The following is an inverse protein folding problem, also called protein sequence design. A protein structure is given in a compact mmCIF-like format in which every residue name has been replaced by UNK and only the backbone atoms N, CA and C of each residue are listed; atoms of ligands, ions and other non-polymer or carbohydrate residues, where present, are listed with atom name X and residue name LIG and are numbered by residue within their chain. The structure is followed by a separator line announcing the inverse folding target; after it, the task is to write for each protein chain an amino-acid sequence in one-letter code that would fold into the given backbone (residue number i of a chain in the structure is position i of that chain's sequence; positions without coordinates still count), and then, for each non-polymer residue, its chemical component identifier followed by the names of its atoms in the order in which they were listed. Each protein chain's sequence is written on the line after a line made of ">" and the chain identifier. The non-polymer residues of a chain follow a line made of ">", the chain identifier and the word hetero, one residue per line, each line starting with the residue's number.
data_IF_189296121463
#
_entry.id   IF_189296121463
#
_cell.length_a   1.000
_cell.length_b   1.000
_cell.length_c   1.000
_cell.angle_alpha   90.00
_cell.angle_beta   90.00
_cell.angle_gamma   90.00
#
_symmetry.space_group_name_H-M   'P 1'
#
loop_
_entity.id
_entity.type
_entity.pdbx_description
1 polymer ?
#
# COMPACT_ATOMS: atom_id res chain seq x y z
N UNK A 1 13.44 -10.65 5.09
CA UNK A 1 14.20 -11.33 3.88
C UNK A 1 13.51 -12.34 2.88
N UNK A 2 12.99 -13.18 3.81
CA UNK A 2 12.44 -14.61 3.46
C UNK A 2 10.56 -14.64 2.99
N UNK A 3 10.15 -13.16 3.62
CA UNK A 3 8.61 -13.16 2.93
C UNK A 3 8.83 -11.95 2.02
N UNK A 4 10.15 -11.76 1.78
CA UNK A 4 10.09 -10.77 0.44
C UNK A 4 10.55 -11.92 -1.28
N UNK A 5 11.51 -12.84 -0.45
CA UNK A 5 11.72 -14.16 -1.49
C UNK A 5 10.40 -14.57 -2.01
N UNK A 6 9.41 -15.05 -0.66
CA UNK A 6 8.36 -15.66 -1.07
C UNK A 6 7.01 -15.11 -1.43
N UNK A 7 7.63 -14.15 -1.64
CA UNK A 7 6.40 -12.80 -2.50
C UNK A 7 4.93 -12.75 -1.48
N UNK A 8 5.14 -12.48 -0.11
CA UNK A 8 4.19 -12.87 0.79
C UNK A 8 2.99 -11.75 0.63
N UNK A 9 3.02 -10.76 0.07
CA UNK A 9 2.04 -9.75 -0.45
C UNK A 9 0.90 -10.27 -1.73
N UNK A 10 1.37 -11.49 -2.56
CA UNK A 10 1.13 -11.91 -3.36
C UNK A 10 -0.68 -12.69 -2.96
N UNK A 11 -0.93 -13.03 -1.71
CA UNK A 11 -2.03 -13.61 -1.10
C UNK A 11 -3.23 -12.18 -1.34
N UNK A 12 -2.94 -11.14 -1.00
CA UNK A 12 -3.20 -10.21 -0.91
C UNK A 12 -3.97 -9.11 -1.62
N UNK A 13 -2.86 -9.35 -2.78
CA UNK A 13 -2.13 -8.65 -4.08
C UNK A 13 -2.24 -9.67 -5.18
N UNK A 14 -2.73 -10.41 -5.67
CA UNK A 14 -2.66 -11.48 -6.22
C UNK A 14 -1.92 -11.08 -8.09
N UNK A 15 -3.06 -9.80 -8.20
CA UNK A 15 -2.64 -8.97 -9.66
C UNK A 15 -1.60 -7.81 -9.73
N UNK A 16 -1.09 -7.97 -8.49
CA UNK A 16 -0.03 -6.75 -8.59
C UNK A 16 1.19 -7.15 -9.34
N UNK A 17 1.56 -6.60 -10.32
CA UNK A 17 3.34 -7.02 -10.91
C UNK A 17 4.43 -6.20 -9.83
N UNK A 18 3.95 -5.72 -8.62
CA UNK A 18 4.78 -5.50 -7.27
C UNK A 18 6.64 -6.25 -7.82
N UNK A 19 7.66 -5.35 -8.61
CA UNK A 19 9.16 -5.20 -8.60
C UNK A 19 9.41 -5.16 -7.35
N UNK A 20 9.65 -5.98 -6.11
CA UNK A 20 9.98 -5.77 -5.38
C UNK A 20 11.39 -6.80 -4.90
N UNK A 21 12.36 -6.56 -5.23
CA UNK A 21 12.98 -7.23 -5.01
C UNK A 21 14.27 -7.42 -3.86
N UNK A 22 14.42 -8.68 -2.69
CA UNK A 22 14.81 -8.55 -1.70
C UNK A 22 16.13 -7.71 -1.51
N UNK A 23 16.79 -6.94 -0.45
CA UNK A 23 17.64 -6.20 -0.59
C UNK A 23 19.07 -7.41 -0.69
N UNK A 24 20.18 -7.29 -1.04
CA UNK A 24 21.53 -7.88 -0.97
C UNK A 24 22.33 -7.41 0.04
N UNK A 25 21.84 -8.03 1.25
CA UNK A 25 22.33 -7.12 2.43
C UNK A 25 23.38 -8.78 3.07
N UNK A 26 24.49 -8.48 3.70
CA UNK A 26 25.23 -9.55 4.23
C UNK A 26 24.79 -10.26 5.42
N UNK A 27 24.91 -11.52 5.67
CA UNK A 27 24.23 -12.20 6.64
C UNK A 27 24.97 -11.55 7.73
N UNK A 28 26.06 -11.46 8.11
CA UNK A 28 26.54 -10.62 8.71
C UNK A 28 26.01 -9.35 9.66
N UNK A 29 25.76 -8.24 8.90
CA UNK A 29 25.03 -7.54 9.11
C UNK A 29 23.57 -7.75 9.69
N UNK A 30 22.70 -8.58 9.08
CA UNK A 30 21.67 -9.34 9.66
C UNK A 30 21.71 -9.71 11.17
N UNK A 31 23.40 -10.40 11.54
CA UNK A 31 23.01 -10.75 12.40
C UNK A 31 23.55 -10.23 13.74
N UNK A 32 24.28 -8.94 13.16
CA UNK A 32 24.38 -7.88 14.19
C UNK A 32 23.18 -6.95 14.41
N UNK A 33 22.19 -6.93 13.53
CA UNK A 33 20.92 -6.33 14.04
C UNK A 33 20.02 -7.63 15.17
N UNK A 34 19.30 -8.85 14.47
CA UNK A 34 19.35 -9.18 15.76
C UNK A 34 19.79 -9.94 16.70
N UNK A 35 21.50 -9.34 16.99
CA UNK A 35 21.30 -9.36 18.31
C UNK A 35 21.83 -8.47 19.38
N UNK A 36 20.98 -7.02 18.72
CA UNK A 36 20.93 -5.81 19.38
C UNK A 36 22.54 -5.53 18.98
N UNK A 37 23.40 -5.94 18.83
CA UNK A 37 24.41 -4.55 18.58
C UNK A 37 24.69 -3.76 17.40
N UNK A 38 23.67 -3.84 16.57
CA UNK A 38 23.24 -2.49 16.06
C UNK A 38 22.10 -2.42 16.39
N UNK A 39 21.63 -0.78 16.90
CA UNK A 39 19.86 -0.94 17.01
C UNK A 39 19.84 0.47 15.36
N UNK A 40 18.38 -0.66 14.91
CA UNK A 40 17.50 0.04 13.66
C UNK A 40 16.75 0.16 14.15
N UNK A 41 16.39 1.64 13.55
CA UNK A 41 14.39 1.88 13.30
C UNK A 41 14.15 2.35 11.89
N UNK A 42 13.04 1.80 11.92
CA UNK A 42 12.35 2.11 9.99
C UNK A 42 11.31 3.17 10.37
N UNK A 43 11.17 4.32 9.54
CA UNK A 43 10.41 4.96 9.45
C UNK A 43 9.65 5.70 8.39
N UNK A 44 8.29 5.88 8.16
CA UNK A 44 7.66 5.96 7.09
C UNK A 44 6.77 6.94 7.09
N UNK A 45 7.08 8.16 6.71
CA UNK A 45 6.70 9.74 6.51
C UNK A 45 5.77 9.96 5.49
N UNK A 46 4.54 10.50 5.78
CA UNK A 46 3.68 11.11 4.30
C UNK A 46 4.26 12.62 4.44
N UNK A 47 4.40 12.82 2.77
CA UNK A 47 4.82 14.50 3.16
C UNK A 47 3.56 15.37 3.16
N UNK A 48 3.50 16.17 4.08
CA UNK A 48 2.60 17.10 4.75
C UNK A 48 1.70 17.58 3.04
N UNK A 49 2.81 17.96 2.52
CA UNK A 49 1.49 18.55 0.79
C UNK A 49 1.83 17.72 -0.35
N UNK A 50 1.97 16.54 -0.38
CA UNK A 50 2.01 15.84 -1.59
C UNK A 50 1.76 14.09 -1.60
N UNK A 51 1.24 13.32 -2.38
CA UNK A 51 0.94 12.03 -2.45
C UNK A 51 2.04 11.24 -1.89
N UNK A 52 3.25 11.47 -1.87
CA UNK A 52 4.88 11.18 -1.46
C UNK A 52 4.90 10.84 -0.62
N UNK A 53 5.99 9.87 0.04
CA UNK A 53 6.40 8.73 0.98
C UNK A 53 7.32 9.19 1.17
N UNK A 54 8.33 9.31 2.40
CA UNK A 54 9.82 9.27 2.74
C UNK A 54 9.56 7.68 3.42
N UNK A 55 10.59 6.81 3.20
CA UNK A 55 10.94 5.94 4.21
C UNK A 55 12.92 6.18 4.30
N UNK A 56 13.10 5.64 5.74
CA UNK A 56 14.28 6.23 6.19
C UNK A 56 14.43 5.30 7.30
N UNK A 57 16.09 5.05 7.50
CA UNK A 57 16.41 3.69 8.17
C UNK A 57 17.06 4.76 9.16
N UNK A 58 17.04 4.73 10.74
CA UNK A 58 18.00 5.07 11.97
C UNK A 58 18.60 4.27 11.99
N UNK A 59 20.08 3.89 12.27
CA UNK A 59 20.55 3.04 13.20
C UNK A 59 21.54 3.88 13.74
N UNK A 60 22.00 3.12 15.47
CA UNK A 60 23.09 3.52 15.99
C UNK A 60 23.37 2.22 16.53
N UNK A 61 25.26 2.38 16.71
CA UNK A 61 26.12 1.13 17.26
C UNK A 61 27.31 1.67 17.93
N UNK A 62 27.33 1.12 18.51
CA UNK A 62 28.88 1.56 19.80
C UNK A 62 30.05 1.35 18.80
N UNK A 63 30.52 2.47 18.55
CA UNK A 63 31.55 3.14 18.18
C UNK A 63 33.06 2.57 18.65
N UNK A 64 32.52 2.02 19.53
CA UNK A 64 34.21 1.36 20.08
C UNK A 64 34.28 -0.02 19.31
N UNK A 65 33.37 -0.12 18.37
CA UNK A 65 33.13 -1.17 17.57
C UNK A 65 33.47 -0.74 16.53
N UNK A 66 34.88 -1.16 15.80
CA UNK A 66 35.23 -0.25 14.16
C UNK A 66 34.60 -1.53 13.29
N UNK A 67 33.61 -1.31 12.99
CA UNK A 67 32.79 -2.45 11.54
C UNK A 67 33.00 -1.77 10.22
N UNK A 68 33.79 -2.00 9.12
CA UNK A 68 34.34 -1.70 8.00
C UNK A 68 32.82 -1.37 7.55
N UNK A 69 33.22 -0.76 6.46
CA UNK A 69 31.84 -0.51 5.56
C UNK A 69 30.51 -0.69 6.30
N UNK A 70 29.76 -0.77 7.27
CA UNK A 70 29.06 -0.11 7.69
C UNK A 70 27.88 0.58 7.21
N UNK A 71 28.13 2.38 7.12
CA UNK A 71 27.55 3.17 6.47
C UNK A 71 27.06 2.94 5.46
N UNK A 72 27.95 1.94 4.16
CA UNK A 72 27.59 2.01 2.97
C UNK A 72 26.53 0.71 2.75
N UNK A 73 26.81 -0.01 3.70
CA UNK A 73 25.94 -1.30 3.80
C UNK A 73 24.05 -0.90 4.56
N UNK A 74 24.06 0.24 5.19
CA UNK A 74 22.91 1.35 5.88
C UNK A 74 22.50 2.07 4.94
N UNK A 75 23.67 2.46 3.85
CA UNK A 75 22.87 3.29 3.14
C UNK A 75 22.25 2.75 1.94
N UNK A 76 22.96 1.70 1.55
CA UNK A 76 22.11 0.47 0.39
C UNK A 76 21.13 -0.09 0.97
N UNK A 77 20.80 -0.34 2.10
CA UNK A 77 19.57 -0.83 2.69
C UNK A 77 18.20 0.09 2.80
N UNK A 78 18.91 1.26 3.03
CA UNK A 78 17.99 2.51 3.37
C UNK A 78 17.38 3.08 1.79
N UNK A 79 18.08 2.97 0.91
CA UNK A 79 17.83 3.14 -0.50
C UNK A 79 16.89 1.84 -1.04
N UNK A 80 17.35 0.46 -0.61
CA UNK A 80 16.17 0.08 -0.68
C UNK A 80 14.75 -0.02 -0.35
N UNK A 81 14.82 0.12 1.01
CA UNK A 81 13.80 0.46 1.91
C UNK A 81 12.63 1.83 1.09
N UNK A 82 13.72 2.84 0.88
CA UNK A 82 12.82 3.67 0.24
C UNK A 82 12.17 3.71 -0.99
N UNK A 83 12.81 3.00 -1.84
CA UNK A 83 12.28 2.53 -3.21
C UNK A 83 11.15 1.14 -2.87
N UNK A 84 11.32 0.34 -2.21
CA UNK A 84 9.96 -0.20 -1.64
C UNK A 84 8.82 0.35 -1.74
N UNK A 85 9.04 1.29 -0.14
CA UNK A 85 8.37 1.99 -0.05
C UNK A 85 7.42 2.61 -0.90
N UNK A 86 7.98 4.01 -1.67
CA UNK A 86 7.66 4.13 -3.18
C UNK A 86 7.05 3.24 -3.63
N UNK A 87 6.98 2.11 -4.46
CA UNK A 87 6.48 0.92 -5.13
C UNK A 87 5.18 0.54 -4.70
N UNK A 88 5.14 0.90 -3.38
CA UNK A 88 4.23 0.29 -2.53
C UNK A 88 3.37 1.03 -2.47
N UNK A 89 3.40 2.65 -2.65
CA UNK A 89 2.95 4.12 -2.62
C UNK A 89 2.34 4.16 -4.24
N UNK A 90 2.90 4.35 -4.64
CA UNK A 90 2.27 3.79 -6.28
C UNK A 90 1.46 3.06 -6.65
N UNK A 91 1.50 1.79 -6.30
CA UNK A 91 0.60 0.95 -6.50
C UNK A 91 -0.74 0.89 -5.83
N UNK A 92 -0.63 1.99 -4.55
CA UNK A 92 -1.61 1.71 -3.79
C UNK A 92 -2.83 3.62 -4.43
N UNK A 93 -1.69 4.86 -4.53
CA UNK A 93 -2.41 5.26 -5.39
C UNK A 93 -3.27 4.98 -6.87
N UNK A 94 -2.48 4.28 -7.70
CA UNK A 94 -3.03 3.53 -9.19
C UNK A 94 -4.27 3.23 -8.86
N UNK A 95 -4.23 1.97 -7.47
CA UNK A 95 -5.58 1.73 -7.28
C UNK A 95 -6.54 1.82 -6.64
N UNK A 96 -6.24 2.91 -5.69
CA UNK A 96 -7.57 4.32 -5.45
C UNK A 96 -8.16 4.90 -6.37
N UNK A 97 -7.22 5.32 -7.16
CA UNK A 97 -7.65 6.17 -8.74
C UNK A 97 -8.47 5.14 -9.55
N UNK A 98 -8.16 3.91 -9.75
CA UNK A 98 -8.60 2.93 -10.99
C UNK A 98 -10.54 2.73 -9.88
N UNK A 99 -10.11 2.90 -8.14
CA UNK A 99 -11.37 2.33 -7.74
C UNK A 99 -12.55 3.72 -7.75
N UNK A 100 -11.82 4.99 -7.47
CA UNK A 100 -12.55 5.87 -7.45
C UNK A 100 -12.98 6.17 -9.22
N UNK A 101 -12.21 6.00 -10.26
CA UNK A 101 -12.94 5.76 -11.63
C UNK A 101 -13.77 5.52 -12.05
N UNK A 102 -13.72 3.97 -11.19
CA UNK A 102 -15.09 2.80 -11.27
C UNK A 102 -16.02 3.41 -10.43
N UNK A 103 -16.35 3.67 -9.26
CA UNK A 103 -17.11 4.44 -8.22
C UNK A 103 -17.83 5.29 -8.96
N UNK A 104 -17.51 6.04 -9.55
CA UNK A 104 -17.97 7.55 -10.18
C UNK A 104 -18.16 7.76 -11.83
N UNK A 105 -18.38 6.40 -12.06
CA UNK A 105 -18.18 5.63 -13.75
C UNK A 105 -20.08 5.43 -13.82
N UNK A 106 -20.50 5.80 -15.10
CA UNK A 106 -22.10 5.78 -15.42
C UNK A 106 -22.48 4.18 -15.12
N UNK A 107 -21.26 3.04 -15.11
CA UNK A 107 -21.47 2.00 -14.73
C UNK A 107 -21.78 1.34 -13.65
N UNK A 108 -20.42 1.70 -13.24
CA UNK A 108 -21.36 1.77 -11.08
C UNK A 108 -22.59 2.11 -10.79
N UNK A 109 -22.88 4.02 -11.41
CA UNK A 109 -24.18 3.94 -10.93
C UNK A 109 -25.69 3.21 -11.38
N UNK A 110 -25.51 2.08 -13.35
CA UNK A 110 -26.24 1.26 -13.51
C UNK A 110 -26.64 -0.07 -12.66
N UNK A 111 -24.91 -0.14 -12.29
CA UNK A 111 -24.87 -1.42 -11.62
C UNK A 111 -25.66 -1.40 -10.15
N UNK A 112 -25.73 -0.07 -9.34
CA UNK A 112 -25.78 0.12 -8.44
C UNK A 112 -27.69 0.14 -8.33
N UNK A 113 -27.83 1.05 -9.22
CA UNK A 113 -29.65 0.91 -9.92
C UNK A 113 -30.04 -0.37 -9.83
N UNK A 114 -29.10 -1.21 -10.49
CA UNK A 114 -30.21 -2.71 -10.85
C UNK A 114 -29.99 -3.76 -9.45
N UNK A 115 -29.05 -3.66 -9.16
CA UNK A 115 -28.26 -4.22 -7.56
C UNK A 115 -29.25 -4.09 -6.01
N UNK A 116 -30.02 -2.69 -6.41
CA UNK A 116 -30.32 -2.34 -5.16
C UNK A 116 -32.02 -2.25 -5.80
N UNK A 117 -32.63 -2.70 -7.15
CA UNK A 117 -34.12 -2.43 -7.46
C UNK A 117 -34.45 -1.28 -7.46
N UNK A 118 -33.66 -0.03 -7.73
CA UNK A 118 -34.15 1.10 -7.65
C UNK A 118 -35.09 1.39 -8.95
N UNK A 119 -36.07 1.79 -8.64
CA UNK A 119 -37.19 2.19 -9.51
C UNK A 119 -37.72 3.32 -10.20
N UNK A 120 -37.65 4.35 -11.13
CA UNK A 120 -37.91 5.40 -11.65
C UNK A 120 -38.93 5.39 -12.22
N UNK A 121 -39.86 6.50 -12.22
CA UNK A 121 -40.80 7.21 -13.30
C UNK A 121 -40.04 7.61 -14.83
N UNK A 122 -41.12 7.59 -15.81
CA UNK A 122 -40.56 7.76 -16.93
C UNK A 122 -40.02 9.14 -17.08
N UNK A 123 -40.63 10.38 -15.79
CA UNK A 123 -39.86 11.16 -15.52
C UNK A 123 -38.22 11.18 -15.07
N UNK A 124 -37.81 10.27 -14.76
CA UNK A 124 -36.59 9.76 -14.06
C UNK A 124 -36.59 10.50 -12.55
N UNK A 125 -38.24 10.37 -12.25
CA UNK A 125 -37.73 10.62 -10.22
C UNK A 125 -37.74 9.07 -9.74
N UNK A 126 -37.30 9.28 -8.59
CA UNK A 126 -37.09 7.83 -7.90
C UNK A 126 -38.50 7.66 -7.47
N UNK A 127 -39.29 6.24 -7.37
CA UNK A 127 -39.96 5.36 -7.21
C UNK A 127 -40.11 5.32 -5.55
N UNK A 128 -39.00 5.55 -5.15
CA UNK A 128 -39.22 5.19 -3.55
C UNK A 128 -40.42 4.85 -2.43
N UNK A 129 -41.66 6.30 -3.19
CA UNK A 129 -42.42 6.65 -2.29
C UNK A 129 -43.89 5.63 -3.09
N UNK A 130 -43.90 5.24 -4.13
CA UNK A 130 -44.98 4.30 -5.13
C UNK A 130 -45.23 3.00 -4.00
N UNK A 131 -44.99 2.79 -3.64
CA UNK A 131 -44.85 1.52 -2.44
C UNK A 131 -46.13 1.43 -1.38
N UNK A 132 -47.02 2.85 -1.57
CA UNK A 132 -48.03 3.52 -0.41
C UNK A 132 -49.60 3.23 -1.56
N UNK A 133 -49.29 2.56 -2.30
CA UNK A 133 -50.60 2.58 -3.47
C UNK A 133 -50.73 1.27 -4.18
N UNK A 134 -50.07 0.46 -3.91
CA UNK A 134 -50.42 -0.83 -4.22
C UNK A 134 -50.85 -1.91 -2.73
N UNK A 135 -51.37 -1.45 -2.07
CA UNK A 135 -52.64 -2.19 -1.07
C UNK A 135 -53.85 -1.57 -1.20
N UNK A 136 -54.46 -1.40 -1.94
CA UNK A 136 -55.95 -0.95 -1.76
C UNK A 136 -56.74 -2.59 -2.13
N UNK A 137 -57.46 -3.32 -0.60
CA UNK A 137 -58.17 -4.12 -0.85
C UNK A 137 -59.03 -4.22 0.82
#
# INVERSE_FOLDING_TARGET
>A
MEAVKELAWSELMPESDLDINAPDVSDRLISLIKKGVIDVSANVNAHRSSTGIAACLDWNYNSFRNFPNIESAFSYLENWFQKTAETLNDYLYKSLQIECEFLTSEQSVAETITANEYHFTIAGEPAFHLEALAEED
#
